data_IF_701110242168
#
_entry.id   IF_701110242168
#
_cell.length_a   1.000
_cell.length_b   1.000
_cell.length_c   1.000
_cell.angle_alpha   90.00
_cell.angle_beta   90.00
_cell.angle_gamma   90.00
#
_symmetry.space_group_name_H-M   'P 1'
#
loop_
_entity.id
_entity.type
_entity.pdbx_description
1 polymer ?
#
# COMPACT_ATOMS: atom_id res chain seq x y z
N UNK A 1 26.51 -15.84 17.32
CA UNK A 1 24.64 -16.39 18.06
C UNK A 1 24.51 -15.11 17.29
N UNK A 2 23.78 -15.15 16.79
CA UNK A 2 22.55 -14.20 15.91
C UNK A 2 21.48 -13.83 16.57
N UNK A 3 21.16 -12.87 16.88
CA UNK A 3 19.63 -12.10 17.27
C UNK A 3 18.77 -12.29 15.92
N UNK A 4 18.13 -12.86 16.30
CA UNK A 4 17.03 -12.63 15.30
C UNK A 4 15.76 -11.48 15.71
N UNK A 5 15.77 -10.72 14.59
CA UNK A 5 14.90 -9.78 15.24
C UNK A 5 13.61 -9.89 14.66
N UNK A 6 12.80 -9.92 16.31
CA UNK A 6 11.87 -10.13 16.67
C UNK A 6 10.80 -9.18 15.32
N UNK A 7 9.96 -9.70 14.32
CA UNK A 7 9.14 -8.74 13.60
C UNK A 7 7.51 -9.00 13.67
N UNK A 8 7.18 -8.01 14.92
CA UNK A 8 5.59 -8.10 15.35
C UNK A 8 4.74 -7.43 14.67
N UNK A 9 4.17 -7.83 13.39
CA UNK A 9 3.11 -7.07 12.85
C UNK A 9 1.86 -7.39 13.73
N UNK A 10 1.63 -6.68 14.56
CA UNK A 10 0.37 -6.06 15.29
C UNK A 10 -0.86 -5.93 13.79
N UNK A 11 -1.66 -6.46 13.39
CA UNK A 11 -2.46 -6.47 13.02
C UNK A 11 -4.00 -6.26 13.36
N UNK A 12 -4.78 -4.81 13.77
CA UNK A 12 -5.73 -4.24 14.31
C UNK A 12 -6.22 -3.68 13.39
N UNK A 13 -7.14 -3.94 12.53
CA UNK A 13 -8.21 -3.53 11.95
C UNK A 13 -8.08 -2.12 11.32
N UNK A 14 -6.50 -1.72 10.82
CA UNK A 14 -5.85 -0.65 10.35
C UNK A 14 -4.66 -0.95 9.32
N UNK A 15 -5.41 -0.74 7.98
CA UNK A 15 -4.64 -1.03 7.06
C UNK A 15 -3.68 -0.42 7.27
N UNK A 16 -1.89 -0.65 7.07
CA UNK A 16 -1.19 0.78 7.40
C UNK A 16 -0.93 1.79 6.48
N UNK A 17 -0.92 2.92 6.72
CA UNK A 17 -1.35 3.86 6.08
C UNK A 17 -0.14 3.80 4.89
N UNK A 18 -0.68 4.28 3.47
CA UNK A 18 0.52 3.81 2.60
C UNK A 18 0.22 5.29 1.84
N UNK A 19 1.78 5.68 1.40
CA UNK A 19 2.01 6.52 0.64
C UNK A 19 1.65 5.96 -1.07
N UNK A 20 0.75 7.03 -1.41
CA UNK A 20 0.71 7.00 -2.92
C UNK A 20 0.95 7.97 -3.64
N UNK A 21 1.28 7.94 -5.15
CA UNK A 21 1.47 8.88 -6.19
C UNK A 21 0.41 8.85 -7.11
N UNK A 22 -0.14 10.06 -7.09
CA UNK A 22 -1.04 10.65 -8.01
C UNK A 22 -0.52 11.27 -9.15
N UNK A 23 -0.39 10.17 -10.42
CA UNK A 23 0.39 10.58 -11.66
C UNK A 23 -0.51 11.77 -12.41
N UNK A 24 -1.47 11.97 -12.33
CA UNK A 24 -2.46 13.36 -12.72
C UNK A 24 -2.14 14.81 -11.81
N UNK A 25 -2.16 14.71 -10.81
CA UNK A 25 -2.40 15.35 -9.77
C UNK A 25 -0.41 15.82 -9.40
N UNK A 26 0.45 15.14 -9.95
CA UNK A 26 1.98 14.99 -9.55
C UNK A 26 2.40 15.16 -8.46
N UNK A 27 1.79 14.95 -7.55
CA UNK A 27 2.01 14.17 -5.91
C UNK A 27 1.73 13.44 -5.01
N UNK A 28 2.39 13.51 -4.26
CA UNK A 28 2.15 12.28 -3.07
C UNK A 28 0.98 12.58 -2.40
N UNK A 29 0.44 11.47 -1.80
CA UNK A 29 -0.84 11.59 -0.51
C UNK A 29 -0.50 10.12 0.12
N UNK A 30 -1.11 10.38 1.29
CA UNK A 30 -1.20 9.20 2.69
C UNK A 30 -2.11 8.60 2.10
N UNK A 31 -3.04 7.25 2.40
CA UNK A 31 -4.39 6.85 2.88
C UNK A 31 -4.01 5.54 3.25
N UNK A 32 -5.36 5.17 4.26
CA UNK A 32 -5.53 4.08 5.14
C UNK A 32 -6.35 3.21 4.20
N UNK A 33 -7.25 3.87 3.36
CA UNK A 33 -8.68 3.72 2.46
C UNK A 33 -7.73 3.06 1.12
N UNK A 34 -7.62 1.52 1.13
CA UNK A 34 -7.14 0.89 -0.12
C UNK A 34 -7.47 -0.30 -0.37
N UNK A 35 -7.86 -1.07 -1.29
CA UNK A 35 -8.44 -2.58 -1.86
C UNK A 35 -6.75 -3.20 -1.95
N UNK A 36 -7.18 -4.25 -1.35
CA UNK A 36 -5.44 -5.36 -2.19
C UNK A 36 -6.14 -5.82 -3.38
N UNK A 37 -5.45 -5.91 -4.26
CA UNK A 37 -6.13 -6.41 -5.76
C UNK A 37 -4.20 -7.53 -6.41
N UNK A 38 -4.47 -8.44 -6.86
CA UNK A 38 -3.61 -8.99 -7.23
C UNK A 38 -3.49 -9.38 -8.94
N UNK A 39 -2.83 -8.83 -9.23
CA UNK A 39 -2.02 -8.68 -10.83
C UNK A 39 -0.99 -9.20 -11.14
N UNK A 40 -0.69 -10.49 -12.09
CA UNK A 40 0.37 -11.39 -13.06
C UNK A 40 1.23 -11.36 -11.65
N UNK A 41 0.78 -11.90 -10.03
CA UNK A 41 1.54 -12.65 -9.38
C UNK A 41 2.20 -11.70 -7.96
N UNK A 42 1.43 -10.58 -8.29
CA UNK A 42 1.85 -9.01 -7.28
C UNK A 42 0.70 -8.84 -6.75
N UNK A 43 0.90 -8.16 -5.23
CA UNK A 43 -0.07 -7.51 -4.86
C UNK A 43 0.09 -5.93 -4.85
N UNK A 44 -0.81 -5.55 -5.55
CA UNK A 44 -1.05 -4.12 -5.41
C UNK A 44 -2.06 -3.24 -4.18
N UNK A 45 -1.57 -2.63 -3.62
CA UNK A 45 -3.16 -1.99 -2.80
C UNK A 45 -3.36 -0.52 -4.05
N UNK A 46 -4.34 -0.15 -3.92
CA UNK A 46 -5.10 0.68 -4.83
C UNK A 46 -6.29 1.77 -4.45
N UNK A 47 -5.81 2.67 -4.44
CA UNK A 47 -6.60 3.61 -3.46
C UNK A 47 -6.65 4.82 -4.81
N UNK A 48 -8.06 5.29 -3.95
CA UNK A 48 -8.96 6.95 -4.73
C UNK A 48 -7.74 7.93 -4.63
N UNK A 49 -6.94 8.15 -5.59
CA UNK A 49 -5.94 9.73 -5.36
C UNK A 49 -7.34 11.00 -5.83
N UNK A 50 -6.86 12.20 -4.82
CA UNK A 50 -7.31 13.38 -5.30
C UNK A 50 -7.47 13.63 -6.44
N UNK A 51 -6.97 13.35 -7.67
CA UNK A 51 -7.00 13.96 -8.90
C UNK A 51 -8.52 12.89 -9.63
N UNK A 52 -9.36 12.30 -8.75
CA UNK A 52 -10.03 11.20 -8.85
C UNK A 52 -9.75 9.90 -9.66
N UNK A 53 -8.52 9.95 -10.18
CA UNK A 53 -7.86 8.73 -10.54
C UNK A 53 -7.61 7.70 -9.08
N UNK A 54 -6.99 6.26 -9.78
CA UNK A 54 -6.85 4.86 -9.11
C UNK A 54 -5.88 4.90 -9.12
N UNK A 55 -4.75 5.23 -7.70
CA UNK A 55 -3.30 5.11 -7.58
C UNK A 55 -2.99 3.50 -7.23
N UNK A 56 -2.36 2.72 -7.93
CA UNK A 56 -1.61 1.55 -7.81
C UNK A 56 -0.53 1.44 -6.81
N UNK A 57 0.18 1.38 -5.56
CA UNK A 57 1.22 0.59 -4.82
C UNK A 57 1.11 -1.15 -5.05
N UNK A 58 2.68 -1.17 -5.56
CA UNK A 58 2.98 -2.23 -5.02
C UNK A 58 3.47 -2.72 -3.74
N UNK A 59 2.63 -4.03 -3.26
CA UNK A 59 3.00 -4.42 -1.60
C UNK A 59 4.03 -5.41 -1.49
N UNK A 60 4.12 -6.50 -2.70
CA UNK A 60 4.67 -7.51 -2.55
C UNK A 60 4.27 -8.63 -3.41
N UNK A 61 5.40 -9.19 -3.93
CA UNK A 61 4.80 -10.84 -4.68
C UNK A 61 3.52 -11.62 -4.12
N UNK A 62 2.83 -11.75 -4.47
CA UNK A 62 1.23 -12.72 -4.16
C UNK A 62 1.39 -14.31 -3.41
#
# INVERSE_FOLDING_TARGET
>A
MGILKSNSNNNAGNSPELNFYDVKGRQKFNSTKYSIVVKSGRRFAVSKAPSGIDAYRIIGKA
#
